data_IF_743811180355
#
_entry.id   IF_743811180355
#
_cell.length_a   1.000
_cell.length_b   1.000
_cell.length_c   1.000
_cell.angle_alpha   90.00
_cell.angle_beta   90.00
_cell.angle_gamma   90.00
#
_symmetry.space_group_name_H-M   'P 1'
#
loop_
_entity.id
_entity.type
_entity.pdbx_description
1 polymer ?
#
# COMPACT_ATOMS: atom_id res chain seq x y z
N UNK A 1 -18.59 4.73 2.20
CA UNK A 1 -17.83 5.73 2.17
C UNK A 1 -16.60 6.10 3.29
N UNK A 2 -16.62 6.46 4.16
CA UNK A 2 -15.10 6.50 5.14
C UNK A 2 -14.48 5.18 4.87
N UNK A 3 -15.03 3.57 5.45
CA UNK A 3 -14.20 2.45 5.39
C UNK A 3 -13.83 2.11 3.99
N UNK A 4 -14.59 2.61 2.91
CA UNK A 4 -14.08 2.62 1.44
C UNK A 4 -12.87 3.32 1.55
N UNK A 5 -13.03 4.52 1.20
CA UNK A 5 -11.28 5.20 1.00
C UNK A 5 -10.36 5.05 2.24
N UNK A 6 -10.51 4.34 3.51
CA UNK A 6 -9.48 3.38 4.17
C UNK A 6 -9.03 2.32 4.02
N UNK A 7 -10.00 1.33 3.11
CA UNK A 7 -9.67 0.23 2.90
C UNK A 7 -8.99 0.68 1.29
N UNK A 8 -9.01 1.57 0.41
CA UNK A 8 -8.56 1.97 -0.53
C UNK A 8 -6.66 2.81 -0.42
N UNK A 9 -6.47 3.27 0.87
CA UNK A 9 -5.67 3.87 1.25
C UNK A 9 -4.40 2.65 1.72
N UNK A 10 -5.10 1.58 2.76
CA UNK A 10 -4.14 0.54 2.97
C UNK A 10 -3.92 -0.15 2.36
N UNK A 11 -4.76 -0.63 0.82
CA UNK A 11 -4.11 -1.58 -0.31
C UNK A 11 -3.10 -0.84 -0.62
N UNK A 12 -3.12 0.23 -1.05
CA UNK A 12 -2.30 1.37 -1.56
C UNK A 12 -0.82 0.74 -0.94
N UNK A 13 -0.51 1.18 0.46
CA UNK A 13 0.33 0.97 1.03
C UNK A 13 0.87 -0.44 1.14
N UNK A 14 -0.26 -1.18 1.29
CA UNK A 14 0.33 -2.66 1.15
C UNK A 14 1.14 -3.02 0.03
N UNK A 15 0.79 -2.31 -1.41
CA UNK A 15 0.87 -2.57 -2.60
C UNK A 15 2.59 -2.23 -2.65
N UNK A 16 2.41 -1.40 -2.24
CA UNK A 16 3.80 -0.47 -2.38
C UNK A 16 4.76 -0.97 -1.09
N UNK A 17 4.50 -1.79 -0.42
CA UNK A 17 5.69 -2.72 0.44
C UNK A 17 6.14 -4.29 -0.29
N UNK A 18 4.86 -4.90 -0.97
CA UNK A 18 4.80 -6.31 -1.92
C UNK A 18 5.25 -6.24 -2.50
N UNK A 19 6.51 -5.39 -3.57
CA UNK A 19 7.32 -5.68 -4.26
C UNK A 19 8.54 -6.51 -4.13
N UNK A 20 8.03 -8.27 -4.39
CA UNK A 20 8.93 -9.05 -4.45
C UNK A 20 8.94 -9.70 -3.00
N UNK A 21 7.54 -10.71 -2.86
CA UNK A 21 7.71 -11.77 -1.65
C UNK A 21 8.47 -12.56 -1.16
N UNK A 22 8.38 -13.77 -2.16
CA UNK A 22 9.06 -14.87 -2.28
C UNK A 22 10.16 -14.74 -2.23
N UNK A 23 11.38 -14.05 -2.82
CA UNK A 23 12.43 -14.05 -3.09
C UNK A 23 12.85 -13.35 -1.75
N UNK A 24 12.12 -12.49 -0.44
CA UNK A 24 12.89 -12.29 0.70
C UNK A 24 12.77 -12.87 1.76
N UNK A 25 12.03 -13.74 1.77
CA UNK A 25 11.62 -14.60 2.83
C UNK A 25 12.96 -15.48 2.66
N UNK A 26 13.65 -16.24 1.43
CA UNK A 26 14.43 -16.68 0.93
C UNK A 26 15.66 -15.71 2.00
N UNK A 27 15.88 -14.74 1.42
CA UNK A 27 16.77 -13.90 1.53
C UNK A 27 16.64 -13.44 3.27
N UNK A 28 15.70 -13.57 4.56
CA UNK A 28 15.90 -13.28 5.54
C UNK A 28 16.26 -14.53 6.42
N UNK A 29 15.66 -15.94 5.65
CA UNK A 29 16.55 -16.79 6.55
C UNK A 29 18.06 -17.31 6.17
N UNK A 30 18.58 -16.68 5.12
CA UNK A 30 19.69 -17.03 4.90
C UNK A 30 20.31 -16.08 5.31
N UNK A 31 20.36 -14.81 5.25
CA UNK A 31 20.93 -14.01 6.23
C UNK A 31 20.79 -14.09 8.04
N UNK A 32 19.91 -14.88 8.65
CA UNK A 32 19.61 -15.06 10.42
C UNK A 32 20.48 -16.52 10.32
N UNK A 33 20.83 -17.38 8.78
CA UNK A 33 21.86 -18.42 9.11
C UNK A 33 23.29 -17.82 9.19
N UNK A 34 23.21 -17.02 8.69
CA UNK A 34 24.54 -16.71 8.39
C UNK A 34 25.37 -15.34 9.56
N UNK A 35 24.01 -14.62 10.53
CA UNK A 35 24.74 -14.07 11.60
C UNK A 35 24.53 -14.82 12.56
N UNK A 36 23.84 -16.04 12.65
CA UNK A 36 23.92 -17.40 13.74
C UNK A 36 25.44 -17.94 13.35
N UNK A 37 25.66 -18.24 12.21
CA UNK A 37 27.09 -19.00 12.20
C UNK A 37 28.54 -17.84 12.58
N UNK A 38 28.07 -16.65 12.38
CA UNK A 38 29.45 -15.66 12.63
C UNK A 38 29.16 -15.67 14.04
N UNK A 39 28.04 -15.10 14.80
CA UNK A 39 27.99 -15.04 16.39
C UNK A 39 28.23 -16.22 16.90
N UNK A 40 28.17 -17.32 16.91
CA UNK A 40 28.35 -18.57 17.63
C UNK A 40 29.78 -19.13 17.34
N UNK A 41 30.63 -17.92 16.66
CA UNK A 41 32.14 -18.30 16.50
C UNK A 41 32.91 -17.56 17.12
N UNK A 42 31.81 -16.35 18.11
CA UNK A 42 32.78 -15.72 19.38
C UNK A 42 34.10 -14.95 18.46
N UNK A 43 34.01 -14.42 17.21
CA UNK A 43 35.25 -13.80 16.93
C UNK A 43 35.82 -12.52 17.78
N UNK A 44 36.94 -12.22 18.21
CA UNK A 44 37.58 -10.93 18.51
C UNK A 44 38.28 -10.05 17.62
N UNK A 45 38.25 -9.18 17.34
CA UNK A 45 39.28 -8.72 16.51
C UNK A 45 40.46 -8.58 17.17
N UNK A 46 41.57 -9.10 16.26
CA UNK A 46 43.08 -9.13 16.82
C UNK A 46 43.90 -10.79 17.03
N UNK A 47 42.40 -11.54 17.67
CA UNK A 47 42.94 -13.05 18.00
C UNK A 47 43.46 -13.82 16.69
N UNK A 48 43.16 -13.06 15.93
CA UNK A 48 43.57 -14.59 14.74
C UNK A 48 44.90 -14.33 14.80
N UNK A 49 46.17 -13.31 14.90
CA UNK A 49 47.34 -13.22 14.50
C UNK A 49 48.15 -13.95 16.27
N UNK A 50 47.49 -13.71 17.37
CA UNK A 50 47.62 -14.39 18.60
C UNK A 50 47.83 -15.87 18.31
N UNK A 51 46.33 -16.09 17.99
CA UNK A 51 46.12 -17.79 17.69
C UNK A 51 46.56 -18.51 16.63
N UNK A 52 46.78 -17.66 15.68
CA UNK A 52 48.25 -18.37 14.44
C UNK A 52 49.55 -18.64 15.29
N UNK A 53 50.10 -17.59 15.70
CA UNK A 53 51.22 -17.63 16.54
C UNK A 53 51.32 -18.88 17.01
N UNK A 54 50.29 -18.70 18.56
CA UNK A 54 50.48 -20.06 19.03
C UNK A 54 50.61 -21.55 18.34
N UNK A 55 49.69 -21.33 17.91
CA UNK A 55 49.13 -22.64 16.59
C UNK A 55 50.94 -23.08 15.95
N UNK A 56 51.02 -21.81 15.68
CA UNK A 56 52.59 -22.22 15.09
C UNK A 56 53.98 -23.03 15.67
N UNK A 57 53.42 -22.43 16.82
CA UNK A 57 54.72 -22.60 18.20
C UNK A 57 54.38 -24.04 18.49
N UNK A 58 53.12 -24.13 18.94
CA UNK A 58 52.34 -25.68 19.48
C UNK A 58 52.67 -26.64 18.16
N UNK A 59 51.97 -26.42 17.15
CA UNK A 59 52.33 -27.42 16.27
C UNK A 59 53.85 -28.27 15.34
N UNK A 60 54.75 -27.05 15.93
CA UNK A 60 56.55 -27.58 16.09
C UNK A 60 57.10 -27.72 17.16
N UNK A 61 56.68 -28.12 17.89
CA UNK A 61 56.59 -28.54 19.54
C UNK A 61 57.57 -29.98 19.16
N UNK A 62 56.97 -30.47 19.01
CA UNK A 62 57.66 -31.67 19.03
C UNK A 62 58.94 -31.39 17.81
N UNK A 63 59.43 -31.11 16.77
CA UNK A 63 60.49 -30.87 16.16
C UNK A 63 61.13 -30.13 16.52
N UNK A 64 60.57 -29.08 17.59
CA UNK A 64 61.33 -28.01 18.31
C UNK A 64 62.46 -28.84 19.76
N UNK A 65 61.50 -29.44 20.33
CA UNK A 65 61.84 -30.41 21.03
C UNK A 65 63.05 -31.10 21.19
N UNK A 66 62.98 -32.27 19.49
CA UNK A 66 64.39 -32.72 19.02
C UNK A 66 65.21 -32.04 18.48
N UNK A 67 65.53 -30.87 18.27
CA UNK A 67 66.57 -30.48 17.50
C UNK A 67 66.77 -29.75 19.25
N UNK A 68 66.30 -29.11 20.01
CA UNK A 68 66.59 -28.97 21.23
C UNK A 68 67.68 -29.59 21.83
N UNK A 69 67.06 -30.84 22.02
CA UNK A 69 67.39 -32.17 23.13
C UNK A 69 68.68 -32.51 21.84
N UNK A 70 68.79 -32.47 20.30
CA UNK A 70 69.74 -33.17 20.00
C UNK A 70 70.99 -32.22 20.15
N UNK A 71 70.81 -30.89 19.85
CA UNK A 71 71.56 -29.51 20.15
C UNK A 71 72.23 -29.93 21.59
N UNK A 72 71.70 -30.28 22.85
CA UNK A 72 72.18 -30.20 23.90
C UNK A 72 72.73 -31.48 24.58
N UNK A 73 72.56 -32.93 23.47
CA UNK A 73 73.22 -33.78 23.73
C UNK A 73 74.59 -33.62 23.32
N UNK A 74 74.34 -33.05 21.95
CA UNK A 74 75.76 -33.09 20.95
C UNK A 74 77.10 -31.89 22.00
N UNK A 75 76.39 -30.70 22.67
CA UNK A 75 77.09 -30.08 23.62
C UNK A 75 77.85 -30.46 24.67
N UNK A 76 76.86 -31.63 25.95
CA UNK A 76 77.11 -31.26 27.56
C UNK A 76 76.66 -32.93 27.07
N UNK A 77 76.06 -33.97 26.59
CA UNK A 77 75.31 -35.28 27.33
C UNK A 77 75.99 -36.25 26.98
N UNK A 78 76.68 -36.40 25.30
CA UNK A 78 77.10 -37.51 24.60
C UNK A 78 78.38 -37.91 25.46
N UNK A 79 78.77 -39.26 25.29
CA UNK A 79 80.18 -39.64 25.86
C UNK A 79 81.23 -38.85 25.28
N UNK A 80 81.08 -38.38 23.93
CA UNK A 80 82.30 -37.19 23.30
C UNK A 80 81.69 -36.02 23.10
N UNK A 81 80.82 -35.67 23.69
CA UNK A 81 80.44 -34.05 23.75
C UNK A 81 80.99 -33.28 23.72
N UNK A 82 80.98 -31.82 23.00
CA UNK A 82 81.81 -30.43 22.57
C UNK A 82 82.38 -30.17 23.44
N UNK A 83 81.88 -30.40 24.75
CA UNK A 83 82.07 -29.68 26.52
C UNK A 83 83.44 -30.88 26.85
N UNK A 84 82.94 -31.96 26.77
CA UNK A 84 84.14 -33.03 27.13
C UNK A 84 85.38 -32.68 26.55
N UNK A 85 85.08 -32.51 25.25
CA UNK A 85 86.58 -32.82 24.24
C UNK A 85 87.05 -31.36 24.26
N UNK A 86 86.58 -30.21 24.77
CA UNK A 86 87.04 -29.02 25.14
C UNK A 86 87.69 -29.20 26.87
N UNK A 87 87.31 -29.30 27.53
CA UNK A 87 87.67 -30.20 28.72
C UNK A 87 89.17 -30.41 28.62
N UNK A 88 88.98 -31.38 27.88
CA UNK A 88 90.47 -31.95 27.54
C UNK A 88 91.49 -31.12 26.62
N UNK A 89 90.80 -30.43 26.46
CA UNK A 89 92.11 -29.29 25.08
C UNK A 89 92.08 -28.41 26.28
N UNK A 90 91.55 -27.92 27.59
CA UNK A 90 91.56 -26.98 28.36
C UNK A 90 92.90 -27.50 29.55
N UNK A 91 93.19 -28.88 29.31
CA UNK A 91 93.86 -29.64 30.04
C UNK A 91 95.28 -29.83 29.31
N UNK A 92 95.28 -29.86 28.15
CA UNK A 92 96.39 -29.04 27.24
C UNK A 92 96.73 -27.84 27.12
N UNK A 93 96.10 -26.99 27.58
CA UNK A 93 96.13 -26.20 27.21
C UNK A 93 97.41 -25.57 28.58
N UNK A 94 96.42 -25.75 29.38
CA UNK A 94 97.26 -25.64 31.42
C UNK A 94 98.62 -26.22 31.16
N UNK A 95 98.67 -27.32 30.29
CA UNK A 95 100.50 -27.98 31.06
C UNK A 95 100.94 -26.96 29.42
N UNK A 96 100.80 -26.29 28.26
CA UNK A 96 101.39 -25.96 27.44
C UNK A 96 101.64 -24.55 28.67
N UNK A 97 100.70 -23.92 29.22
CA UNK A 97 101.04 -22.25 30.03
C UNK A 97 102.04 -22.80 30.41
N UNK A 98 102.19 -23.76 31.54
CA UNK A 98 102.96 -24.28 32.41
C UNK A 98 104.69 -23.78 31.69
N UNK A 99 104.71 -24.60 30.53
CA UNK A 99 105.82 -24.20 29.71
C UNK A 99 105.91 -23.06 29.12
N UNK A 100 105.06 -22.32 28.67
CA UNK A 100 104.76 -21.07 28.05
C UNK A 100 103.90 -19.98 28.23
N UNK A 101 103.87 -18.65 28.82
CA UNK A 101 103.44 -18.12 30.06
C UNK A 101 102.66 -17.48 29.30
N UNK A 102 103.16 -17.05 27.69
CA UNK A 102 102.49 -16.40 26.45
C UNK A 102 101.51 -16.76 25.99
N UNK A 103 100.75 -18.04 26.90
CA UNK A 103 99.79 -19.00 26.73
C UNK A 103 98.42 -18.51 27.32
N UNK A 104 98.68 -18.02 28.14
CA UNK A 104 97.86 -17.51 29.29
C UNK A 104 96.66 -17.01 29.02
N UNK A 105 96.66 -16.08 27.41
CA UNK A 105 95.68 -15.25 26.89
C UNK A 105 94.56 -16.27 26.14
N UNK A 106 95.10 -17.30 25.46
CA UNK A 106 94.29 -18.53 24.51
C UNK A 106 93.88 -19.33 25.87
N UNK A 107 94.22 -19.97 26.85
CA UNK A 107 93.38 -20.72 27.77
C UNK A 107 92.57 -19.41 28.48
N UNK A 108 92.74 -18.69 28.96
CA UNK A 108 91.57 -17.83 29.43
C UNK A 108 90.38 -17.65 28.08
N UNK A 109 90.68 -17.26 27.32
CA UNK A 109 89.46 -17.53 26.26
C UNK A 109 89.06 -18.72 25.50
N UNK A 110 89.27 -19.68 25.66
CA UNK A 110 88.84 -20.98 25.20
C UNK A 110 88.04 -21.47 26.84
N UNK A 111 88.61 -20.72 27.99
CA UNK A 111 87.69 -20.93 29.36
C UNK A 111 86.34 -20.37 29.12
N UNK A 112 86.28 -18.74 28.41
CA UNK A 112 85.59 -18.48 28.29
C UNK A 112 84.27 -18.92 27.47
N UNK A 113 85.04 -19.57 26.15
CA UNK A 113 84.16 -20.29 25.22
C UNK A 113 83.14 -21.67 25.80
N UNK A 114 84.17 -22.29 26.44
CA UNK A 114 83.51 -23.25 27.54
C UNK A 114 82.21 -22.78 28.35
N UNK A 115 82.38 -21.71 28.96
CA UNK A 115 81.29 -21.28 29.65
C UNK A 115 80.24 -20.74 28.63
N UNK A 116 80.63 -20.11 27.33
CA UNK A 116 79.16 -19.77 27.07
C UNK A 116 78.70 -21.02 26.12
N UNK A 117 79.39 -21.93 25.49
CA UNK A 117 78.83 -23.43 25.16
C UNK A 117 78.25 -24.06 26.17
N UNK A 118 78.45 -24.13 27.05
CA UNK A 118 77.51 -24.49 29.05
C UNK A 118 76.57 -23.79 29.05
N UNK A 119 76.34 -22.74 28.91
CA UNK A 119 75.00 -21.92 29.42
C UNK A 119 74.26 -22.19 27.79
N UNK A 120 74.71 -22.23 26.64
CA UNK A 120 73.66 -22.14 25.25
C UNK A 120 73.09 -23.61 25.47
N UNK A 121 73.85 -24.96 25.81
CA UNK A 121 73.67 -26.38 26.68
C UNK A 121 72.04 -26.48 27.01
N UNK A 122 72.22 -25.47 28.22
CA UNK A 122 71.41 -25.65 29.49
C UNK A 122 70.71 -24.72 29.63
N UNK A 123 70.59 -23.91 28.61
CA UNK A 123 69.07 -23.00 28.20
C UNK A 123 68.57 -23.81 27.11
N UNK A 124 68.95 -24.70 26.09
CA UNK A 124 68.35 -25.87 24.84
C UNK A 124 67.14 -26.65 25.85
N UNK A 125 68.06 -27.38 26.73
CA UNK A 125 67.28 -28.45 27.88
C UNK A 125 66.46 -27.81 28.80
N UNK A 126 66.71 -26.43 29.20
CA UNK A 126 65.52 -26.06 29.65
C UNK A 126 64.59 -25.45 28.71
N UNK A 127 64.51 -25.09 27.45
CA UNK A 127 63.50 -24.70 26.75
C UNK A 127 63.34 -26.18 26.29
N UNK A 128 63.61 -27.11 26.30
CA UNK A 128 62.95 -28.67 25.74
C UNK A 128 62.03 -28.78 26.74
N UNK A 129 62.90 -29.11 27.78
CA UNK A 129 61.53 -29.09 28.84
C UNK A 129 60.19 -28.15 29.57
N UNK A 130 60.16 -26.51 28.38
CA UNK A 130 59.34 -25.85 28.57
C UNK A 130 58.20 -26.10 27.22
N UNK A 131 58.83 -26.81 26.50
CA UNK A 131 57.76 -27.11 25.44
C UNK A 131 56.70 -28.25 25.53
N UNK A 132 55.76 -27.96 26.68
CA UNK A 132 55.27 -28.86 27.18
C UNK A 132 54.00 -29.27 26.10
N UNK A 133 53.78 -30.64 24.99
CA UNK A 133 53.11 -31.00 24.27
C UNK A 133 51.90 -31.00 25.09
N UNK A 134 50.95 -30.39 25.38
CA UNK A 134 49.29 -30.51 25.72
C UNK A 134 48.59 -30.53 24.16
N UNK A 135 48.54 -32.03 23.98
CA UNK A 135 47.66 -32.44 23.05
C UNK A 135 45.96 -31.79 22.78
N UNK A 136 45.45 -32.07 23.76
CA UNK A 136 44.00 -30.86 23.88
C UNK A 136 44.23 -29.52 23.36
N UNK A 137 45.21 -28.83 24.01
CA UNK A 137 45.42 -27.37 23.32
C UNK A 137 45.76 -27.30 22.25
N UNK A 138 46.81 -27.89 21.63
CA UNK A 138 46.94 -28.17 20.04
C UNK A 138 45.88 -28.23 19.15
N UNK A 139 44.71 -29.18 19.74
CA UNK A 139 43.59 -29.56 19.37
C UNK A 139 42.85 -28.67 19.07
N UNK A 140 42.70 -27.64 20.02
CA UNK A 140 41.81 -26.27 20.36
C UNK A 140 42.27 -25.55 19.09
N UNK A 141 43.67 -25.10 19.30
CA UNK A 141 44.22 -24.13 18.78
C UNK A 141 43.91 -24.53 17.39
N UNK A 142 43.93 -25.95 16.63
CA UNK A 142 43.68 -26.22 15.56
C UNK A 142 42.40 -26.19 14.79
N UNK A 143 41.52 -26.40 15.45
CA UNK A 143 39.65 -26.19 15.22
C UNK A 143 40.19 -24.69 14.96
N UNK A 144 40.67 -23.77 16.25
CA UNK A 144 40.05 -22.78 16.27
C UNK A 144 40.56 -21.73 15.04
N UNK A 145 42.20 -22.16 14.18
CA UNK A 145 42.42 -21.60 13.12
C UNK A 145 41.53 -22.28 11.96
N UNK A 146 41.17 -23.57 11.92
CA UNK A 146 40.09 -24.26 11.19
C UNK A 146 39.25 -23.37 10.98
N UNK A 147 38.35 -23.04 11.91
CA UNK A 147 37.06 -22.25 12.33
C UNK A 147 37.40 -20.62 11.10
N UNK A 148 38.68 -20.19 11.57
CA UNK A 148 38.96 -18.87 10.93
C UNK A 148 38.99 -18.92 9.48
N UNK A 149 39.21 -19.74 8.86
CA UNK A 149 39.81 -20.09 7.60
C UNK A 149 38.61 -20.58 6.67
N UNK A 150 37.25 -21.41 7.57
CA UNK A 150 36.27 -21.85 6.86
C UNK A 150 35.02 -20.23 7.14
N UNK A 151 35.06 -19.67 8.11
CA UNK A 151 34.76 -18.16 7.98
C UNK A 151 34.68 -17.11 7.07
N UNK A 152 36.64 -16.50 6.80
CA UNK A 152 37.21 -16.42 6.09
C UNK A 152 36.57 -16.66 4.92
N UNK A 153 36.52 -17.87 4.22
CA UNK A 153 36.43 -18.51 2.84
C UNK A 153 34.88 -17.79 2.35
N UNK A 154 34.02 -17.92 3.51
CA UNK A 154 32.82 -17.95 3.27
C UNK A 154 31.95 -16.47 3.52
N UNK A 155 33.21 -15.59 4.04
CA UNK A 155 32.61 -14.21 4.60
C UNK A 155 33.13 -13.31 4.55
N UNK A 156 34.50 -12.98 4.31
CA UNK A 156 35.44 -12.07 3.72
C UNK A 156 37.05 -12.70 3.90
N UNK A 157 37.60 -11.44 3.45
CA UNK A 157 39.15 -11.84 3.59
C UNK A 157 40.18 -11.96 5.07
N UNK A 158 39.49 -11.37 5.61
CA UNK A 158 39.90 -11.16 7.23
C UNK A 158 39.08 -11.33 8.76
N UNK A 159 39.57 -11.98 9.51
CA UNK A 159 38.74 -11.54 10.74
C UNK A 159 37.67 -10.25 10.52
N UNK A 160 37.96 -8.68 10.37
CA UNK A 160 37.78 -7.50 10.89
C UNK A 160 36.07 -7.61 9.36
N UNK A 161 36.63 -8.11 7.94
CA UNK A 161 35.82 -8.20 7.41
C UNK A 161 34.56 -9.34 7.34
N UNK A 162 34.95 -10.30 8.19
CA UNK A 162 33.50 -11.49 8.56
C UNK A 162 32.24 -10.59 9.80
N UNK A 163 33.25 -10.13 10.78
CA UNK A 163 32.18 -9.21 11.63
C UNK A 163 31.87 -8.31 10.88
N UNK A 164 32.33 -7.73 9.91
CA UNK A 164 31.70 -6.19 9.21
C UNK A 164 30.36 -7.05 8.48
N UNK A 165 30.46 -8.06 7.88
CA UNK A 165 29.87 -8.81 7.20
C UNK A 165 28.61 -9.21 7.62
N UNK A 166 28.59 -9.69 9.12
CA UNK A 166 27.69 -10.00 10.40
C UNK A 166 26.80 -9.02 10.45
N UNK A 167 27.38 -7.36 11.04
CA UNK A 167 26.59 -6.23 10.96
C UNK A 167 25.79 -5.86 10.03
N UNK A 168 26.54 -5.88 8.57
CA UNK A 168 25.63 -5.21 7.40
C UNK A 168 24.38 -6.47 6.99
N UNK A 169 24.82 -7.76 7.14
CA UNK A 169 23.41 -8.59 7.66
C UNK A 169 22.88 -8.43 8.37
N UNK A 170 22.49 -8.17 9.73
CA UNK A 170 22.03 -7.74 10.63
C UNK A 170 21.34 -6.74 10.29
N UNK A 171 21.64 -5.72 9.79
CA UNK A 171 20.90 -4.20 9.14
C UNK A 171 19.79 -4.66 8.33
N UNK A 172 20.65 -5.83 7.09
CA UNK A 172 19.44 -5.57 6.29
C UNK A 172 18.71 -6.62 6.83
N UNK A 173 18.63 -7.85 7.97
CA UNK A 173 17.54 -8.49 8.00
C UNK A 173 16.41 -7.61 9.21
N UNK A 174 17.24 -6.55 9.58
CA UNK A 174 15.95 -6.03 10.60
C UNK A 174 15.47 -5.07 9.55
N UNK A 175 16.03 -4.27 8.44
CA UNK A 175 15.17 -3.58 7.80
C UNK A 175 13.81 -4.52 6.72
N UNK A 176 13.95 -6.20 6.48
CA UNK A 176 13.05 -6.85 5.66
C UNK A 176 11.58 -7.29 7.26
N UNK A 177 12.46 -7.81 8.50
CA UNK A 177 11.76 -7.81 9.65
C UNK A 177 10.68 -7.00 9.56
N UNK A 178 11.07 -5.48 9.98
CA UNK A 178 9.95 -4.60 10.41
C UNK A 178 9.21 -4.45 8.76
N UNK A 179 9.28 -4.52 8.16
CA UNK A 179 8.04 -4.03 7.27
C UNK A 179 7.83 -5.41 7.01
N UNK A 180 7.96 -7.31 7.38
CA UNK A 180 7.03 -7.75 7.54
C UNK A 180 5.76 -8.29 8.45
N UNK A 181 6.68 -6.95 9.51
CA UNK A 181 5.62 -6.57 10.95
C UNK A 181 4.67 -5.93 10.12
N UNK A 182 5.22 -4.80 9.70
CA UNK A 182 3.98 -3.89 9.28
C UNK A 182 3.08 -4.09 7.92
N UNK A 183 3.38 -5.22 6.80
CA UNK A 183 2.42 -6.09 6.52
C UNK A 183 1.44 -7.06 7.07
N UNK A 184 1.99 -7.50 8.14
CA UNK A 184 1.10 -8.42 8.76
C UNK A 184 0.19 -7.25 9.70
N UNK A 185 0.51 -6.09 10.13
CA UNK A 185 0.22 -5.31 10.67
C UNK A 185 -1.19 -4.29 9.41
N UNK A 186 -0.95 -4.46 8.39
CA UNK A 186 -1.75 -3.51 7.23
C UNK A 186 -2.75 -4.77 7.08
N UNK A 187 -2.39 -6.31 6.63
CA UNK A 187 -3.38 -7.26 6.67
C UNK A 187 -4.29 -7.13 7.57
N UNK A 188 -4.12 -7.44 8.83
CA UNK A 188 -5.39 -7.28 9.98
C UNK A 188 -6.44 -6.05 9.99
N UNK A 189 -5.97 -4.75 9.28
CA UNK A 189 -6.28 -3.77 9.37
C UNK A 189 -7.23 -3.84 8.00
N UNK A 190 -7.01 -4.30 7.12
CA UNK A 190 -7.30 -4.29 5.88
C UNK A 190 -8.72 -5.33 6.00
N UNK A 191 -8.36 -6.41 6.85
CA UNK A 191 -9.45 -7.66 7.13
C UNK A 191 -10.97 -6.63 7.96
N UNK A 192 -10.47 -5.83 9.33
CA UNK A 192 -11.54 -5.27 10.12
C UNK A 192 -11.50 -4.30 9.18
N UNK A 193 -11.48 -3.45 8.11
CA UNK A 193 -12.02 -2.30 7.60
C UNK A 193 -13.08 -3.07 6.47
N UNK A 194 -12.71 -4.01 5.69
CA UNK A 194 -13.70 -4.51 4.68
C UNK A 194 -14.74 -5.68 5.36
N UNK A 195 -14.44 -5.99 6.71
CA UNK A 195 -15.70 -6.13 7.37
C UNK A 195 -16.75 -5.26 8.06
N UNK A 196 -16.08 -3.99 8.36
CA UNK A 196 -16.60 -2.98 8.96
C UNK A 196 -17.70 -2.39 7.45
N UNK A 197 -16.51 -1.97 6.01
CA UNK A 197 -17.72 -1.65 5.13
C UNK A 197 -18.57 -2.77 4.85
N UNK A 198 -18.53 -4.29 4.77
CA UNK A 198 -19.60 -5.12 4.49
C UNK A 198 -20.63 -5.13 5.21
N UNK A 199 -20.23 -5.04 6.16
CA UNK A 199 -21.49 -4.78 7.78
C UNK A 199 -22.57 -3.28 6.86
N UNK A 200 -21.96 -2.27 6.70
CA UNK A 200 -22.35 -0.75 6.71
C UNK A 200 -22.94 -0.89 5.00
N UNK A 201 -22.51 -1.70 3.94
CA UNK A 201 -22.95 -1.75 1.99
C UNK A 201 -24.17 -2.60 2.53
N UNK A 202 -24.09 -3.92 2.95
CA UNK A 202 -25.24 -4.38 3.56
C UNK A 202 -25.96 -4.08 3.92
N UNK A 203 -25.99 -3.32 5.03
CA UNK A 203 -27.09 -2.58 5.71
C UNK A 203 -27.63 -1.49 4.45
N UNK A 204 -26.85 -0.76 3.71
CA UNK A 204 -27.56 0.30 2.66
C UNK A 204 -27.94 -0.59 1.91
N UNK A 205 -27.64 -1.61 1.33
CA UNK A 205 -28.32 -2.26 0.61
C UNK A 205 -29.69 -2.97 0.09
N UNK A 206 -30.09 -3.44 1.49
CA UNK A 206 -31.11 -3.45 2.43
C UNK A 206 -32.27 -2.55 2.44
N UNK A 207 -31.72 -0.99 2.71
CA UNK A 207 -32.81 -0.11 2.86
C UNK A 207 -32.41 0.35 0.84
N UNK A 208 -31.76 -0.19 0.84
CA UNK A 208 -32.21 0.35 -1.20
C UNK A 208 -33.37 -0.66 -1.51
N UNK A 209 -33.08 -1.79 -1.60
CA UNK A 209 -33.84 -3.25 -1.70
C UNK A 209 -35.24 -2.83 -1.35
N UNK A 210 -35.77 -2.25 -0.08
CA UNK A 210 -36.78 -1.77 0.40
C UNK A 210 -37.80 -0.97 0.04
N UNK A 211 -36.94 0.09 -0.52
CA UNK A 211 -36.81 1.75 -0.55
C UNK A 211 -37.14 1.43 -2.38
N UNK A 212 -36.85 0.93 -3.21
CA UNK A 212 -36.76 0.67 -4.80
C UNK A 212 -37.81 0.13 -5.61
N UNK A 213 -38.71 -0.71 -4.92
CA UNK A 213 -39.86 -0.89 -5.26
C UNK A 213 -41.17 0.60 -4.95
N UNK A 214 -40.77 1.09 -3.77
CA UNK A 214 -41.90 2.65 -3.44
C UNK A 214 -41.52 3.06 -3.72
N UNK A 215 -40.40 3.49 -4.10
CA UNK A 215 -40.14 4.63 -5.23
C UNK A 215 -40.97 4.61 -6.73
N UNK A 216 -40.62 2.86 -7.58
CA UNK A 216 -41.09 2.46 -8.56
C UNK A 216 -42.89 3.06 -8.34
N UNK A 217 -43.51 2.44 -7.63
CA UNK A 217 -44.59 2.62 -7.43
C UNK A 217 -45.30 3.92 -7.41
N UNK A 218 -44.61 4.87 -6.90
CA UNK A 218 -44.96 6.30 -6.30
C UNK A 218 -44.56 6.97 -7.96
N UNK A 219 -43.72 6.65 -8.88
CA UNK A 219 -43.75 7.12 -9.63
C UNK A 219 -44.42 7.16 -10.99
N UNK A 220 -45.36 5.41 -11.00
CA UNK A 220 -45.81 4.68 -11.77
C UNK A 220 -47.56 5.97 -11.13
N UNK A 221 -47.67 5.87 -10.36
CA UNK A 221 -49.07 6.27 -9.65
C UNK A 221 -48.69 7.81 -10.64
N UNK A 222 -47.69 8.78 -10.36
CA UNK A 222 -47.51 10.26 -11.18
C UNK A 222 -47.47 9.88 -12.75
N UNK A 223 -47.61 8.90 -13.26
CA UNK A 223 -47.33 8.64 -14.64
C UNK A 223 -48.58 7.97 -15.34
N UNK A 224 -49.35 7.56 -14.58
CA UNK A 224 -50.81 7.20 -15.03
C UNK A 224 -51.96 8.77 -14.84
N UNK A 225 -50.88 9.54 -14.04
CA UNK A 225 -52.05 10.95 -13.99
C UNK A 225 -51.80 11.79 -15.15
N UNK A 226 -50.43 11.67 -15.72
CA UNK A 226 -49.93 12.20 -17.07
C UNK A 226 -49.82 11.61 -17.93
N UNK A 227 -50.96 11.27 -18.62
CA UNK A 227 -51.29 9.98 -19.33
C UNK A 227 -50.33 8.70 -19.62
N UNK A 228 -49.63 8.49 -18.83
CA UNK A 228 -49.23 6.86 -19.44
C UNK A 228 -50.04 5.67 -18.29
N UNK A 229 -50.96 5.83 -18.70
CA UNK A 229 -52.03 4.75 -17.85
C UNK A 229 -50.99 2.98 -17.45
N UNK A 230 -50.62 2.67 -19.16
CA UNK A 230 -50.08 1.33 -19.16
C UNK A 230 -48.65 1.63 -19.34
N UNK A 231 -47.63 2.05 -18.79
CA UNK A 231 -46.21 2.56 -18.97
C UNK A 231 -45.94 1.82 -17.52
N UNK A 232 -44.74 1.01 -17.61
CA UNK A 232 -43.49 0.46 -16.66
C UNK A 232 -42.49 1.15 -16.22
N UNK A 233 -42.42 1.43 -15.05
CA UNK A 233 -41.17 2.28 -14.15
C UNK A 233 -40.72 1.30 -13.10
N UNK A 234 -39.30 1.52 -13.65
CA UNK A 234 -38.66 0.28 -12.36
C UNK A 234 -37.32 0.89 -11.73
N UNK A 235 -37.17 1.09 -10.70
CA UNK A 235 -35.51 1.35 -9.76
C UNK A 235 -34.92 0.34 -9.91
N UNK A 236 -34.25 -0.20 -11.21
CA UNK A 236 -33.49 -1.50 -11.09
C UNK A 236 -32.35 -1.12 -10.08
N UNK A 237 -32.37 -2.23 -8.82
CA UNK A 237 -30.89 -2.43 -8.61
C UNK A 237 -30.59 -3.49 -8.95
N UNK A 238 -29.11 -3.49 -9.42
CA UNK A 238 -28.13 -4.76 -9.74
C UNK A 238 -26.38 -4.71 -9.09
N UNK A 239 -26.32 -5.81 -8.40
CA UNK A 239 -25.18 -6.23 -7.69
C UNK A 239 -24.14 -5.74 -8.57
N UNK A 240 -23.08 -4.63 -7.54
CA UNK A 240 -21.92 -4.68 -8.21
C UNK A 240 -20.54 -5.77 -7.69
N UNK A 241 -19.61 -6.30 -9.25
CA UNK A 241 -18.74 -7.23 -8.43
C UNK A 241 -17.86 -7.02 -7.90
N UNK A 242 -17.26 -5.42 -7.96
CA UNK A 242 -16.57 -4.60 -6.59
C UNK A 242 -17.60 -3.77 -5.79
N UNK A 243 -16.82 -3.36 -4.72
CA UNK A 243 -17.62 -2.27 -4.02
C UNK A 243 -17.42 -0.93 -4.60
N UNK A 244 -17.94 0.02 -4.93
CA UNK A 244 -17.75 1.33 -5.01
C UNK A 244 -17.86 2.01 -4.30
N UNK A 245 -17.09 3.42 -4.52
CA UNK A 245 -17.57 4.33 -3.05
C UNK A 245 -18.85 4.43 -3.08
N UNK A 246 -19.82 4.47 -3.55
CA UNK A 246 -21.86 4.59 -3.55
C UNK A 246 -22.23 3.97 -2.45
N UNK A 247 -21.56 2.04 -2.75
CA UNK A 247 -21.86 0.90 -2.05
C UNK A 247 -22.15 -0.19 -2.97
N UNK A 248 -22.75 -1.58 -2.56
CA UNK A 248 -22.24 -2.52 -3.39
C UNK A 248 -23.44 -2.93 -4.78
N UNK A 249 -24.17 -1.51 -5.27
CA UNK A 249 -24.96 -1.91 -6.16
C UNK A 249 -24.84 -0.56 -7.00
N UNK A 250 -25.39 -0.68 -7.73
CA UNK A 250 -26.04 0.04 -9.03
C UNK A 250 -27.47 0.37 -8.88
N UNK A 251 -27.73 1.62 -9.17
CA UNK A 251 -29.00 1.82 -9.54
C UNK A 251 -29.08 1.98 -10.69
N UNK A 252 -30.01 1.75 -11.68
CA UNK A 252 -30.45 2.61 -13.30
C UNK A 252 -32.42 2.75 -12.96
N UNK A 253 -32.47 3.39 -13.40
CA UNK A 253 -33.82 4.02 -13.71
C UNK A 253 -34.24 3.77 -15.22
N UNK A 254 -35.06 2.79 -15.21
CA UNK A 254 -35.93 2.19 -16.48
C UNK A 254 -37.66 2.43 -16.42
N UNK A 255 -37.65 2.89 -17.61
CA UNK A 255 -39.33 3.16 -17.88
C UNK A 255 -39.65 2.52 -19.56
N UNK A 256 -40.59 1.94 -19.91
CA UNK A 256 -40.97 1.63 -20.99
C UNK A 256 -42.78 2.35 -20.92
N UNK A 257 -42.64 2.95 -22.08
CA UNK A 257 -43.94 4.55 -22.33
C UNK A 257 -45.52 3.20 -22.84
N UNK A 258 -45.26 1.94 -23.41
CA UNK A 258 -46.19 0.98 -24.27
C UNK A 258 -46.07 -0.73 -23.59
N UNK A 259 -47.42 -0.71 -23.41
CA UNK A 259 -47.24 -2.36 -23.22
C UNK A 259 -46.68 -3.05 -24.40
N UNK A 260 -45.71 -4.20 -23.82
CA UNK A 260 -45.12 -5.09 -24.67
C UNK A 260 -43.55 -4.16 -25.37
N UNK A 261 -43.33 -3.02 -24.99
CA UNK A 261 -42.43 -2.50 -24.85
C UNK A 261 -41.42 -2.75 -24.12
N UNK A 262 -39.72 -3.24 -23.72
CA UNK A 262 -39.00 -3.84 -23.09
C UNK A 262 -38.47 -2.49 -22.05
N UNK A 263 -38.36 -2.40 -21.04
CA UNK A 263 -37.74 -1.72 -19.92
C UNK A 263 -36.72 -1.16 -20.39
N UNK A 264 -36.35 0.40 -20.68
CA UNK A 264 -35.42 0.93 -21.23
C UNK A 264 -34.35 1.79 -20.36
N UNK A 265 -33.48 2.25 -19.87
CA UNK A 265 -32.60 3.07 -19.24
C UNK A 265 -33.35 4.86 -19.81
N UNK A 266 -33.49 5.36 -18.71
CA UNK A 266 -34.11 6.84 -19.12
C UNK A 266 -33.47 7.45 -20.48
N UNK A 267 -31.92 7.25 -20.33
CA UNK A 267 -30.62 8.10 -21.46
C UNK A 267 -31.25 7.17 -23.29
N UNK A 268 -32.54 6.02 -23.23
CA UNK A 268 -32.65 5.28 -24.19
C UNK A 268 -33.74 5.52 -25.09
N UNK A 269 -34.45 6.52 -24.16
CA UNK A 269 -35.91 7.14 -24.56
C UNK A 269 -36.15 7.95 -25.37
N UNK A 270 -36.54 8.17 -26.77
CA UNK A 270 -36.62 9.08 -27.81
C UNK A 270 -37.42 9.79 -28.01
N UNK A 271 -38.35 10.19 -27.52
CA UNK A 271 -39.49 11.32 -27.33
C UNK A 271 -39.14 12.33 -26.44
N UNK A 272 -38.83 13.30 -26.85
CA UNK A 272 -38.41 14.81 -25.73
C UNK A 272 -39.65 14.96 -24.91
N UNK A 273 -40.67 15.32 -25.55
CA UNK A 273 -41.96 15.05 -24.50
C UNK A 273 -42.34 14.46 -23.49
N UNK A 274 -42.30 13.08 -23.74
CA UNK A 274 -42.35 11.95 -22.87
C UNK A 274 -41.39 11.73 -22.11
N UNK A 275 -39.86 12.29 -22.14
CA UNK A 275 -39.04 12.47 -21.15
C UNK A 275 -39.01 13.84 -20.30
N UNK A 276 -39.89 14.84 -20.73
CA UNK A 276 -40.34 15.54 -19.65
C UNK A 276 -41.18 15.53 -18.88
N UNK A 277 -42.75 14.81 -19.58
CA UNK A 277 -43.53 14.72 -18.65
C UNK A 277 -43.33 13.50 -18.02
N UNK A 278 -42.28 11.86 -18.22
CA UNK A 278 -41.39 11.45 -17.41
C UNK A 278 -41.17 12.42 -16.18
N UNK A 279 -39.97 13.32 -16.59
CA UNK A 279 -39.46 14.31 -15.14
C UNK A 279 -40.18 14.51 -14.43
N UNK A 280 -41.59 15.25 -14.87
CA UNK A 280 -42.20 15.94 -13.89
C UNK A 280 -42.71 14.67 -12.92
N UNK A 281 -43.01 13.23 -13.55
CA UNK A 281 -43.25 12.74 -12.55
C UNK A 281 -42.46 12.12 -11.48
N UNK A 282 -41.31 11.75 -11.96
CA UNK A 282 -40.31 11.78 -11.06
C UNK A 282 -39.90 12.90 -9.97
N UNK A 283 -40.03 14.11 -10.39
CA UNK A 283 -39.41 15.18 -9.50
C UNK A 283 -40.88 15.59 -8.99
N UNK A 284 -42.12 15.19 -9.00
CA UNK A 284 -43.07 15.42 -8.25
C UNK A 284 -43.08 14.24 -6.85
N UNK A 285 -42.65 12.87 -8.00
CA UNK A 285 -42.55 11.98 -6.52
C UNK A 285 -41.67 11.68 -5.52
N UNK A 286 -40.27 13.12 -6.05
CA UNK A 286 -39.39 13.44 -4.67
C UNK A 286 -39.46 14.67 -4.88
N UNK A 287 -40.52 15.02 -4.36
CA UNK A 287 -40.43 16.75 -4.10
C UNK A 287 -40.31 16.97 -2.89
N UNK A 288 -40.59 16.52 -2.00
CA UNK A 288 -40.18 17.27 -0.53
C UNK A 288 -38.60 16.43 -0.55
N UNK A 289 -37.81 15.67 -1.11
CA UNK A 289 -36.67 15.43 -1.02
C UNK A 289 -35.38 16.08 -1.79
N UNK A 290 -36.21 16.57 -2.88
CA UNK A 290 -35.36 17.09 -3.91
C UNK A 290 -34.84 18.54 -3.40
N UNK A 291 -33.95 18.95 -4.10
CA UNK A 291 -32.78 20.07 -3.21
C UNK A 291 -32.88 20.97 -4.30
N UNK A 292 -33.15 21.03 -5.47
CA UNK A 292 -33.09 21.63 -6.55
C UNK A 292 -34.22 23.01 -6.41
N UNK A 293 -33.78 24.03 -6.50
CA UNK A 293 -34.90 25.07 -6.08
C UNK A 293 -35.42 25.71 -7.67
N UNK A 294 -35.13 25.40 -8.43
CA UNK A 294 -35.91 26.21 -10.23
C UNK A 294 -35.61 24.80 -10.89
N UNK A 295 -36.82 24.12 -11.28
CA UNK A 295 -37.23 23.53 -12.60
C UNK A 295 -37.57 24.25 -13.47
N UNK A 296 -37.01 23.96 -14.98
CA UNK A 296 -37.49 24.19 -16.23
C UNK A 296 -37.88 23.37 -16.87
N UNK A 297 -39.09 22.93 -17.56
CA UNK A 297 -39.83 21.98 -18.14
C UNK A 297 -40.30 22.88 -19.96
N UNK A 298 -39.77 21.77 -20.31
CA UNK A 298 -39.55 22.67 -22.08
C UNK A 298 -40.46 21.29 -22.39
N UNK A 299 -40.93 21.80 -24.02
CA UNK A 299 -41.91 20.58 -24.71
C UNK A 299 -42.89 19.64 -23.86
N UNK A 300 -43.46 20.00 -22.35
CA UNK A 300 -43.83 19.11 -21.66
C UNK A 300 -45.57 18.77 -22.17
N UNK A 301 -45.90 19.74 -22.88
CA UNK A 301 -47.12 19.96 -23.42
C UNK A 301 -47.13 19.31 -24.80
N UNK A 302 -45.87 18.81 -25.58
CA UNK A 302 -46.18 17.83 -26.84
C UNK A 302 -46.72 16.82 -27.03
N UNK A 303 -47.39 16.94 -27.92
CA UNK A 303 -48.69 15.84 -28.00
C UNK A 303 -49.41 15.54 -26.83
N UNK A 304 -49.76 15.98 -26.26
CA UNK A 304 -50.40 16.22 -24.87
C UNK A 304 -51.99 17.19 -25.24
N UNK A 305 -52.94 16.47 -24.47
CA UNK A 305 -54.20 17.57 -24.64
C UNK A 305 -55.51 16.93 -23.83
N UNK A 306 -56.28 17.93 -23.64
CA UNK A 306 -57.19 17.55 -22.93
C UNK A 306 -57.24 17.60 -21.59
N UNK A 307 -57.83 16.20 -21.06
CA UNK A 307 -57.73 16.40 -19.29
C UNK A 307 -56.09 15.89 -18.58
N UNK A 308 -54.91 15.46 -19.88
CA UNK A 308 -53.73 15.19 -19.78
C UNK A 308 -53.50 16.50 -19.15
N UNK A 309 -53.60 17.65 -20.50
CA UNK A 309 -52.84 18.84 -20.37
C UNK A 309 -53.21 19.56 -18.96
N UNK A 310 -54.11 19.13 -18.38
CA UNK A 310 -54.87 19.76 -17.03
C UNK A 310 -54.09 18.98 -15.80
N UNK A 311 -53.73 17.75 -15.54
CA UNK A 311 -53.07 17.20 -14.79
C UNK A 311 -51.85 17.49 -15.07
N UNK A 312 -51.05 17.46 -16.26
CA UNK A 312 -49.42 18.26 -16.19
C UNK A 312 -49.69 19.67 -15.56
N UNK A 313 -50.67 20.47 -15.84
CA UNK A 313 -50.61 22.01 -15.00
C UNK A 313 -50.67 21.95 -13.37
N UNK A 314 -51.19 20.87 -13.28
CA UNK A 314 -51.72 20.66 -11.75
C UNK A 314 -50.83 19.93 -10.90
N UNK A 315 -49.89 19.38 -11.24
CA UNK A 315 -48.78 18.69 -10.63
C UNK A 315 -47.67 19.67 -10.88
N UNK A 316 -47.62 20.66 -12.12
CA UNK A 316 -46.42 21.63 -12.09
C UNK A 316 -47.16 22.62 -10.65
N UNK A 317 -48.68 22.87 -10.95
CA UNK A 317 -48.94 23.85 -9.75
C UNK A 317 -48.53 23.71 -8.24
N UNK A 318 -48.99 22.06 -7.87
CA UNK A 318 -48.15 21.06 -6.86
C UNK A 318 -46.75 21.14 -6.51
N UNK A 319 -46.23 21.26 -7.40
CA UNK A 319 -44.77 20.54 -7.48
C UNK A 319 -44.16 22.47 -6.89
N UNK A 320 -44.71 23.71 -7.16
CA UNK A 320 -44.56 25.08 -7.46
C UNK A 320 -44.85 25.63 -6.12
N UNK A 321 -45.23 24.63 -4.89
CA UNK A 321 -45.43 24.86 -3.77
C UNK A 321 -44.39 24.85 -3.48
N UNK A 322 -42.97 23.66 -3.56
CA UNK A 322 -41.83 23.36 -2.79
C UNK A 322 -40.57 24.25 -3.47
N UNK A 323 -40.54 24.27 -4.92
CA UNK A 323 -40.31 24.54 -5.81
C UNK A 323 -40.46 25.86 -6.82
N UNK A 324 -39.80 26.45 -7.52
CA UNK A 324 -39.76 27.42 -8.68
C UNK A 324 -39.82 26.48 -9.78
N UNK A 325 -40.93 26.74 -10.70
CA UNK A 325 -41.49 25.50 -11.82
C UNK A 325 -41.29 27.10 -13.14
N UNK A 326 -40.72 27.20 -13.94
CA UNK A 326 -40.81 27.63 -15.05
C UNK A 326 -41.49 26.56 -16.58
N UNK A 327 -41.90 26.77 -16.72
CA UNK A 327 -42.66 25.76 -17.98
C UNK A 327 -43.15 27.05 -19.31
N UNK A 328 -42.52 26.41 -20.71
CA UNK A 328 -43.18 27.13 -21.44
C UNK A 328 -44.22 26.49 -22.45
N UNK A 329 -45.50 26.81 -22.17
CA UNK A 329 -46.62 26.11 -22.86
C UNK A 329 -47.30 26.93 -24.35
N UNK A 330 -48.00 26.15 -24.89
CA UNK A 330 -49.07 27.14 -25.84
C UNK A 330 -50.53 26.51 -25.13
N UNK A 331 -50.78 24.81 -23.71
CA UNK A 331 -51.95 25.02 -23.70
C UNK A 331 -52.52 25.66 -22.75
N UNK A 332 -53.72 26.55 -23.10
CA UNK A 332 -54.15 27.04 -21.85
C UNK A 332 -54.62 26.47 -20.52
N UNK A 333 -54.79 24.59 -20.51
CA UNK A 333 -54.76 24.55 -19.38
C UNK A 333 -53.98 24.02 -18.64
N UNK A 334 -52.66 24.45 -19.20
CA UNK A 334 -50.99 24.56 -18.44
C UNK A 334 -51.08 26.11 -18.17
N UNK A 335 -51.55 27.32 -18.75
CA UNK A 335 -50.98 28.36 -18.51
C UNK A 335 -51.61 28.86 -17.53
N UNK A 336 -52.92 28.44 -17.45
CA UNK A 336 -54.31 28.64 -16.81
C UNK A 336 -53.92 28.62 -14.57
N UNK A 337 -53.06 27.04 -14.74
CA UNK A 337 -52.53 27.23 -13.32
C UNK A 337 -51.36 27.77 -12.93
N UNK A 338 -50.27 28.25 -13.13
CA UNK A 338 -49.60 29.55 -12.79
C UNK A 338 -49.67 30.22 -12.14
N UNK A 339 -48.78 30.58 -11.46
CA UNK A 339 -48.60 31.43 -9.96
C UNK A 339 -48.47 32.76 -10.86
N UNK A 340 -47.38 32.66 -11.95
CA UNK A 340 -47.26 34.22 -13.03
C UNK A 340 -47.56 33.68 -13.72
N UNK A 341 -48.27 34.46 -14.94
CA UNK A 341 -48.24 34.30 -16.46
C UNK A 341 -47.87 34.98 -17.42
N UNK A 342 -46.65 34.49 -17.95
CA UNK A 342 -45.71 35.74 -18.45
C UNK A 342 -45.84 35.50 -20.49
N UNK A 343 -45.90 36.08 -21.19
CA UNK A 343 -46.42 35.67 -22.85
C UNK A 343 -45.47 36.75 -23.46
N UNK A 344 -45.12 35.89 -23.93
CA UNK A 344 -44.09 36.38 -25.06
C UNK A 344 -44.42 36.60 -26.45
N UNK A 345 -44.08 38.06 -27.11
CA UNK A 345 -44.47 38.67 -28.32
C UNK A 345 -43.44 39.29 -29.19
N UNK A 346 -43.46 38.83 -30.11
CA UNK A 346 -42.50 39.54 -31.35
C UNK A 346 -42.78 40.99 -32.05
N UNK A 347 -42.02 41.96 -31.95
CA UNK A 347 -42.19 43.34 -31.69
C UNK A 347 -41.08 43.24 -33.29
N UNK A 348 -41.59 44.47 -33.93
CA UNK A 348 -40.53 44.64 -35.37
C UNK A 348 -40.31 46.08 -34.97
N UNK A 349 -38.64 46.31 -34.77
CA UNK A 349 -38.71 47.77 -34.46
C UNK A 349 -37.50 48.00 -35.65
N UNK A 350 -37.51 48.87 -36.19
CA UNK A 350 -36.48 49.25 -37.40
C UNK A 350 -35.56 48.39 -38.35
N UNK A 351 -36.81 47.36 -38.59
CA UNK A 351 -36.36 46.16 -39.37
C UNK A 351 -36.08 45.08 -38.77
N UNK A 352 -35.92 45.45 -37.80
CA UNK A 352 -35.08 44.04 -36.42
C UNK A 352 -36.92 43.37 -35.56
N UNK A 353 -36.81 42.40 -35.91
CA UNK A 353 -38.15 41.35 -34.90
C UNK A 353 -37.03 41.02 -33.95
N UNK A 354 -37.66 41.74 -32.52
CA UNK A 354 -37.72 41.75 -31.23
C UNK A 354 -38.36 40.52 -30.20
N UNK A 355 -38.07 39.87 -29.15
CA UNK A 355 -38.85 39.30 -27.95
C UNK A 355 -39.10 40.23 -27.43
N UNK A 356 -40.31 40.08 -26.79
CA UNK A 356 -40.60 41.10 -25.78
C UNK A 356 -41.47 39.99 -24.70
N UNK A 357 -41.19 40.34 -23.42
CA UNK A 357 -41.85 39.40 -22.54
C UNK A 357 -42.80 40.23 -21.74
N UNK A 358 -44.00 39.85 -21.69
CA UNK A 358 -44.70 40.88 -20.18
C UNK A 358 -45.50 39.91 -19.43
N UNK A 359 -45.70 40.19 -17.92
CA UNK A 359 -46.31 40.06 -17.40
C UNK A 359 -47.95 40.10 -17.09
N UNK A 360 -48.94 38.73 -17.43
CA UNK A 360 -50.26 39.19 -18.00
C UNK A 360 -51.15 39.05 -16.68
N UNK A 361 -52.14 39.74 -15.96
CA UNK A 361 -52.14 39.83 -14.85
C UNK A 361 -53.83 40.22 -15.05
N UNK A 362 -55.35 39.55 -13.96
CA UNK A 362 -56.61 39.79 -14.18
C UNK A 362 -57.26 39.60 -15.28
N UNK A 363 -57.85 40.73 -15.45
CA UNK A 363 -58.80 40.84 -17.11
C UNK A 363 -57.82 40.43 -18.79
N UNK A 364 -56.60 40.98 -18.37
CA UNK A 364 -55.43 40.58 -19.41
C UNK A 364 -55.01 39.35 -19.54
N UNK A 365 -54.77 38.67 -18.36
CA UNK A 365 -54.55 37.33 -18.11
C UNK A 365 -55.75 35.90 -19.08
N UNK A 366 -57.58 36.67 -18.18
CA UNK A 366 -58.50 35.96 -19.32
C UNK A 366 -58.14 36.48 -20.50
N UNK A 367 -58.55 37.70 -21.11
CA UNK A 367 -58.30 37.54 -22.08
C UNK A 367 -56.84 36.52 -23.19
N UNK A 368 -55.79 36.40 -22.76
CA UNK A 368 -54.83 35.91 -23.41
C UNK A 368 -55.13 34.46 -23.09
N UNK A 369 -55.74 33.40 -21.61
CA UNK A 369 -56.10 32.42 -22.07
C UNK A 369 -57.25 32.00 -23.08
N UNK A 370 -57.97 33.27 -23.24
CA UNK A 370 -59.11 32.81 -23.98
C UNK A 370 -58.71 33.10 -25.45
N UNK A 371 -57.32 33.41 -25.79
CA UNK A 371 -56.77 33.61 -26.96
C UNK A 371 -56.39 32.46 -27.35
N UNK A 372 -55.45 31.91 -26.42
CA UNK A 372 -55.29 30.86 -26.23
C UNK A 372 -56.09 29.56 -26.77
N UNK A 373 -57.42 29.57 -26.73
CA UNK A 373 -58.74 28.56 -26.46
C UNK A 373 -58.79 28.77 -27.76
N UNK A 374 -58.57 29.58 -28.98
CA UNK A 374 -58.93 29.68 -30.02
C UNK A 374 -60.20 31.08 -30.50
N UNK A 375 -60.18 32.09 -30.00
CA UNK A 375 -60.27 33.52 -29.78
C UNK A 375 -61.41 34.43 -28.71
N UNK A 376 -61.60 35.47 -29.23
CA UNK A 376 -62.47 36.66 -28.12
C UNK A 376 -63.74 36.38 -28.45
N UNK A 377 -63.96 35.16 -28.26
CA UNK A 377 -65.72 35.12 -28.85
C UNK A 377 -66.23 35.21 -26.82
N UNK A 378 -67.47 35.53 -26.78
CA UNK A 378 -67.97 35.37 -25.52
C UNK A 378 -68.14 34.25 -24.42
N UNK A 379 -67.90 33.19 -25.45
CA UNK A 379 -67.63 31.38 -25.02
C UNK A 379 -66.40 31.55 -24.73
N UNK A 380 -65.35 31.80 -25.24
CA UNK A 380 -64.08 31.43 -24.67
C UNK A 380 -63.89 32.04 -23.87
N UNK A 381 -64.27 33.58 -23.72
CA UNK A 381 -63.67 34.13 -22.34
C UNK A 381 -64.41 33.35 -21.30
N UNK A 382 -66.05 33.03 -21.18
CA UNK A 382 -66.18 32.16 -19.93
C UNK A 382 -65.90 30.97 -19.45
N UNK A 383 -65.11 30.20 -20.74
CA UNK A 383 -64.15 29.10 -20.13
C UNK A 383 -63.42 29.50 -19.66
N UNK A 384 -62.36 30.80 -20.22
CA UNK A 384 -61.14 30.75 -19.62
C UNK A 384 -61.45 31.61 -18.24
N UNK A 385 -62.41 32.24 -17.59
CA UNK A 385 -62.82 32.85 -16.23
C UNK A 385 -63.12 31.45 -15.40
N UNK A 386 -63.46 30.20 -16.19
CA UNK A 386 -63.75 28.87 -15.50
C UNK A 386 -62.35 28.53 -15.14
N UNK A 387 -61.37 28.48 -16.00
CA UNK A 387 -59.98 27.58 -16.20
C UNK A 387 -59.40 28.35 -15.40
N UNK A 388 -59.47 29.82 -14.93
CA UNK A 388 -58.71 30.33 -13.92
C UNK A 388 -58.81 30.05 -12.62
N UNK A 389 -60.63 30.48 -12.04
CA UNK A 389 -61.33 30.13 -10.84
C UNK A 389 -61.00 28.68 -10.02
N UNK A 390 -60.94 27.85 -11.24
CA UNK A 390 -59.74 26.50 -10.80
C UNK A 390 -59.06 26.21 -9.38
N UNK A 391 -58.00 27.67 -9.83
CA UNK A 391 -56.83 27.98 -9.40
C UNK A 391 -56.89 28.91 -8.28
N UNK A 392 -57.94 29.72 -8.15
CA UNK A 392 -58.14 30.42 -7.19
C UNK A 392 -58.73 30.29 -5.86
#
# INVERSE_FOLDING_TARGET
RKHFRQLQSLLAEQAALNTAETAREQELDLLRHQISEIKSANLVAGEEEEIENRYKLASNSKRLIELASAIANKLSEADRSVLSQLAETQRLLRELEKIDSSIAQFSSAHAASVVELSEIARALSAYAEKLDLDPEQLAALEQRVSLFETLKRKYGSSIAEVIAFAERAAERAQKIEGRDIELERLAREIENVRAQMNRAGEALRKLRAKAAPKLSENIRHHLRDLGFRQSEFEAKLSSLDEPSRNGFDSMELLFSPNPGEPLKPLRAIASSGEISRLMLAIKSALAAQDAIPLLVFDEIDTNVGGEIAHAVGAKMRTLGQDHQVICITHLPQVAATASSHFVVTKDVTRGRTFSNLREVTGKTREEEIARMLGGKSESALKLAATLLKAWV
#
